data_IF_191378513726
#
_entry.id   IF_191378513726
#
_cell.length_a   1.000
_cell.length_b   1.000
_cell.length_c   1.000
_cell.angle_alpha   90.00
_cell.angle_beta   90.00
_cell.angle_gamma   90.00
#
_symmetry.space_group_name_H-M   'P 1'
#
loop_
_entity.id
_entity.type
_entity.pdbx_description
1 polymer ?
#
# COMPACT_ATOMS: atom_id res chain seq x y z
N UNK A 1 14.25 20.92 6.51
CA UNK A 1 13.29 20.69 5.23
C UNK A 1 13.37 20.85 3.78
N UNK A 2 12.84 19.69 2.72
CA UNK A 2 13.25 19.42 1.61
C UNK A 2 11.40 19.81 0.83
N UNK A 3 12.19 21.15 0.40
CA UNK A 3 10.63 21.29 -0.94
C UNK A 3 10.65 20.59 -1.77
N UNK A 4 9.68 20.16 -1.73
CA UNK A 4 8.88 19.35 -2.56
C UNK A 4 8.54 20.93 -3.73
N UNK A 5 9.54 20.87 -4.78
CA UNK A 5 9.01 21.81 -5.97
C UNK A 5 7.86 21.43 -6.76
N UNK A 6 6.99 21.89 -7.03
CA UNK A 6 5.77 21.52 -8.20
C UNK A 6 6.14 21.51 -9.26
N UNK A 7 6.17 20.36 -10.69
CA UNK A 7 6.69 20.51 -11.65
C UNK A 7 8.16 20.31 -12.13
N UNK A 8 8.29 19.61 -11.20
CA UNK A 8 10.14 19.20 -11.09
C UNK A 8 9.85 17.47 -11.50
N UNK A 9 10.75 17.15 -12.06
CA UNK A 9 11.07 15.56 -12.07
C UNK A 9 11.86 15.18 -10.51
N UNK A 10 10.90 14.16 -9.96
CA UNK A 10 11.41 13.74 -8.76
C UNK A 10 11.90 11.99 -8.92
N UNK A 11 12.87 11.61 -8.13
CA UNK A 11 13.25 10.54 -8.23
C UNK A 11 12.45 9.88 -6.73
N UNK A 12 11.35 9.05 -7.29
CA UNK A 12 10.29 7.87 -6.39
C UNK A 12 11.35 7.76 -4.93
N UNK A 13 12.10 7.13 -4.83
CA UNK A 13 12.97 6.61 -3.79
C UNK A 13 13.74 7.75 -2.46
N UNK A 14 13.40 8.91 -3.27
CA UNK A 14 13.32 10.05 -2.55
C UNK A 14 12.32 10.47 -1.72
N UNK A 15 11.24 10.19 -2.41
CA UNK A 15 9.36 10.58 -1.89
C UNK A 15 8.97 9.66 -1.15
N UNK A 16 9.11 8.15 -1.23
CA UNK A 16 8.90 7.30 -0.51
C UNK A 16 10.09 5.95 -0.18
N UNK A 17 9.78 5.06 1.26
CA UNK A 17 10.05 4.14 1.24
C UNK A 17 9.28 2.99 1.11
N UNK A 18 10.15 1.91 0.30
CA UNK A 18 9.19 0.60 0.23
C UNK A 18 9.58 -0.22 2.20
N UNK A 19 8.01 -0.56 2.49
CA UNK A 19 7.95 -1.09 3.49
C UNK A 19 8.47 -2.66 3.50
N UNK A 20 9.75 -2.66 4.37
CA UNK A 20 10.24 -3.91 4.83
C UNK A 20 9.16 -4.50 6.68
N UNK A 21 8.42 -3.96 6.82
CA UNK A 21 7.89 -4.35 8.34
C UNK A 21 6.89 -5.74 7.76
N UNK A 22 6.60 -6.50 8.86
CA UNK A 22 6.05 -7.32 9.10
C UNK A 22 5.05 -8.08 10.44
N UNK A 23 3.30 -7.83 9.71
CA UNK A 23 2.69 -8.39 10.61
C UNK A 23 1.95 -10.17 11.07
N UNK A 24 2.04 -10.64 12.03
CA UNK A 24 1.43 -11.82 12.10
C UNK A 24 0.37 -12.04 11.85
N UNK A 25 -0.05 -13.35 10.93
CA UNK A 25 -0.88 -13.43 9.86
C UNK A 25 -2.60 -13.61 11.21
N UNK A 26 -2.12 -13.94 12.86
CA UNK A 26 -3.22 -14.02 13.93
C UNK A 26 -3.96 -12.17 14.16
N UNK A 27 -3.17 -11.44 13.38
CA UNK A 27 -3.68 -9.93 13.71
C UNK A 27 -4.18 -9.37 12.57
N UNK A 28 -4.24 -10.28 11.42
CA UNK A 28 -5.02 -10.03 10.32
C UNK A 28 -6.21 -10.31 9.94
N UNK A 29 -7.47 -10.10 9.53
CA UNK A 29 -8.66 -10.61 8.95
C UNK A 29 -8.68 -10.55 7.70
N UNK A 30 -9.98 -11.46 6.75
CA UNK A 30 -10.92 -10.88 5.66
C UNK A 30 -10.60 -9.52 5.38
N UNK A 31 -11.13 -8.99 6.21
CA UNK A 31 -11.41 -7.73 5.96
C UNK A 31 -10.28 -6.48 5.49
N UNK A 32 -8.94 -6.99 6.28
CA UNK A 32 -7.46 -6.21 6.61
C UNK A 32 -6.40 -7.22 6.02
N UNK A 33 -7.14 -8.01 5.14
CA UNK A 33 -5.86 -8.70 4.06
C UNK A 33 -5.72 -8.01 2.60
N UNK A 34 -4.70 -7.38 1.93
CA UNK A 34 -4.72 -7.08 0.77
C UNK A 34 -3.99 -7.75 0.06
N UNK A 35 -5.04 -7.98 -1.64
CA UNK A 35 -3.93 -9.01 -2.37
C UNK A 35 -4.29 -8.30 -3.42
N UNK A 36 -3.30 -8.98 -4.25
CA UNK A 36 -4.03 -9.14 -5.85
C UNK A 36 -5.47 -8.92 -6.41
N UNK A 37 -5.88 -9.74 -5.47
CA UNK A 37 -7.10 -10.55 -5.91
C UNK A 37 -8.36 -9.37 -5.19
N UNK A 38 -8.48 -8.85 -4.22
CA UNK A 38 -9.19 -8.04 -4.04
C UNK A 38 -8.95 -6.90 -3.82
N UNK A 39 -7.71 -6.14 -4.79
CA UNK A 39 -7.43 -4.86 -4.68
C UNK A 39 -8.21 -4.63 -6.77
N UNK A 40 -9.14 -3.32 -6.86
CA UNK A 40 -10.25 -3.16 -7.59
C UNK A 40 -9.24 -2.34 -8.81
N UNK A 41 -9.36 -2.52 -10.32
CA UNK A 41 -8.93 -2.29 -11.12
C UNK A 41 -9.40 -0.66 -11.13
N UNK A 42 -8.42 0.10 -12.03
CA UNK A 42 -8.51 1.71 -12.49
C UNK A 42 -8.39 2.13 -11.22
N UNK A 43 -7.50 2.06 -9.93
CA UNK A 43 -7.83 2.75 -8.63
C UNK A 43 -9.24 2.55 -8.13
N UNK A 44 -9.60 1.99 -7.93
CA UNK A 44 -11.31 1.80 -7.34
C UNK A 44 -11.41 1.64 -6.18
N UNK A 45 -10.11 1.17 -5.20
CA UNK A 45 -10.31 0.87 -3.95
C UNK A 45 -10.05 -0.77 -3.52
N UNK A 46 -10.56 -1.06 -2.92
CA UNK A 46 -10.01 -3.02 -1.76
C UNK A 46 -11.45 -3.32 -1.94
N UNK A 47 -11.70 -4.33 -1.54
CA UNK A 47 -12.70 -5.08 -1.24
C UNK A 47 -12.39 -6.38 -0.09
N UNK A 48 -12.77 -6.56 0.92
CA UNK A 48 -12.65 -8.16 1.33
C UNK A 48 -12.04 -8.77 0.97
N UNK A 49 -11.23 -9.70 1.36
CA UNK A 49 -10.76 -10.88 1.39
C UNK A 49 -11.46 -11.79 1.42
N UNK A 50 -11.45 -12.74 0.03
CA UNK A 50 -12.59 -14.46 0.03
C UNK A 50 -11.40 -15.71 1.01
N UNK A 51 -10.31 -15.01 1.43
CA UNK A 51 -9.52 -16.38 1.60
C UNK A 51 -8.04 -15.71 2.48
N UNK A 52 -7.80 -16.05 3.64
CA UNK A 52 -6.14 -15.38 4.13
C UNK A 52 -5.57 -16.51 3.42
N UNK A 53 -4.42 -16.50 2.77
CA UNK A 53 -3.35 -17.62 2.92
C UNK A 53 -3.00 -18.22 4.07
N UNK A 54 -2.26 -19.38 3.85
CA UNK A 54 -1.54 -19.91 4.96
C UNK A 54 -0.02 -19.32 4.93
N UNK A 55 0.08 -18.52 5.10
CA UNK A 55 1.52 -18.12 6.36
C UNK A 55 1.47 -17.78 7.24
N UNK A 56 2.79 -17.32 7.93
CA UNK A 56 2.97 -17.06 9.61
C UNK A 56 2.77 -15.54 9.48
N UNK A 57 3.58 -14.25 8.55
CA UNK A 57 3.54 -13.42 8.90
C UNK A 57 3.09 -12.83 7.21
N UNK A 58 2.47 -11.30 7.02
CA UNK A 58 2.47 -10.59 5.87
C UNK A 58 3.38 -9.24 5.79
N UNK A 59 3.35 -8.48 4.51
CA UNK A 59 4.02 -7.16 4.51
C UNK A 59 2.74 -6.30 5.27
N UNK A 60 3.21 -5.04 6.52
CA UNK A 60 2.23 -4.29 7.23
C UNK A 60 1.86 -3.49 6.37
N UNK A 61 1.53 -3.06 6.29
CA UNK A 61 1.01 -1.50 5.93
C UNK A 61 -0.35 -0.67 6.82
N UNK A 62 0.00 0.64 6.77
CA UNK A 62 -0.36 1.39 7.71
C UNK A 62 -1.31 2.56 7.44
N UNK A 63 -2.27 3.27 7.87
CA UNK A 63 -3.12 4.08 7.30
C UNK A 63 -1.73 5.21 6.83
N UNK A 64 -2.55 5.81 5.43
CA UNK A 64 -1.82 6.71 4.20
C UNK A 64 -0.81 5.82 3.52
N UNK A 65 -0.32 4.17 3.68
CA UNK A 65 0.36 3.94 3.04
C UNK A 65 -0.14 4.21 1.52
N UNK A 66 0.91 3.99 0.08
CA UNK A 66 -0.33 3.74 -1.21
C UNK A 66 0.67 2.28 -1.60
N UNK A 67 -0.66 1.09 -1.64
CA UNK A 67 0.22 -0.05 -1.92
C UNK A 67 -0.67 -0.13 -3.70
N UNK A 68 0.57 -0.71 -4.11
CA UNK A 68 0.57 -0.99 -5.35
C UNK A 68 0.72 -2.58 -5.79
N UNK A 69 -0.73 -2.86 -6.51
CA UNK A 69 0.00 -4.77 -7.41
C UNK A 69 0.95 -4.57 -8.37
N UNK A 70 1.50 -5.60 -7.96
CA UNK A 70 3.10 -5.84 -8.96
C UNK A 70 2.53 -6.63 -10.19
N UNK A 71 1.79 -7.58 -9.89
CA UNK A 71 0.98 -8.31 -10.88
C UNK A 71 0.18 -7.43 -12.18
N UNK A 72 0.22 -7.98 -13.14
CA UNK A 72 -0.30 -7.40 -14.18
C UNK A 72 -0.65 -5.75 -13.61
N UNK A 73 0.28 -4.91 -13.86
CA UNK A 73 0.70 -3.59 -13.68
C UNK A 73 0.17 -2.69 -14.78
N UNK A 74 -0.25 -2.94 -15.93
CA UNK A 74 -1.46 -2.42 -16.59
C UNK A 74 -2.77 -2.52 -16.31
N UNK A 75 -3.23 -3.01 -15.12
CA UNK A 75 -4.95 -2.91 -14.36
C UNK A 75 -4.81 -1.56 -13.21
N UNK A 76 -3.59 -1.10 -12.77
CA UNK A 76 -3.92 0.22 -12.37
C UNK A 76 -4.47 0.20 -11.22
N UNK A 77 -4.08 -1.17 -10.43
CA UNK A 77 -4.60 -1.62 -8.81
C UNK A 77 -3.73 -0.92 -8.00
N UNK A 78 -4.18 0.11 -7.66
CA UNK A 78 -3.56 1.01 -6.81
C UNK A 78 -4.63 1.81 -5.28
N UNK A 79 -3.92 1.81 -4.20
CA UNK A 79 -4.63 2.10 -3.64
C UNK A 79 -4.52 3.02 -2.18
N UNK A 80 -4.43 3.59 -1.77
CA UNK A 80 -3.98 4.70 -0.69
C UNK A 80 -4.89 4.00 0.47
N UNK A 81 -4.43 3.65 1.41
CA UNK A 81 -4.72 3.11 2.71
C UNK A 81 -5.71 3.67 3.94
N UNK A 82 -6.78 3.50 3.75
CA UNK A 82 -7.50 3.99 4.97
C UNK A 82 -7.78 3.40 6.43
N UNK A 83 -7.11 1.85 6.38
CA UNK A 83 -7.14 1.49 7.34
C UNK A 83 -5.49 0.89 7.44
N UNK A 84 -5.23 0.18 8.14
CA UNK A 84 -3.32 -0.63 8.34
C UNK A 84 -4.00 -2.53 8.54
N UNK A 85 -3.23 -2.91 8.10
CA UNK A 85 -3.40 -4.54 7.87
C UNK A 85 -1.95 -5.22 7.24
N UNK A 86 -2.35 -6.53 6.93
CA UNK A 86 -1.66 -7.34 6.04
C UNK A 86 -1.86 -7.01 4.63
N UNK A 87 -0.39 -7.45 4.27
CA UNK A 87 -0.52 -7.74 1.94
C UNK A 87 0.13 -8.42 1.57
N UNK A 88 -0.06 -9.04 0.49
CA UNK A 88 0.53 -10.07 -0.11
C UNK A 88 2.20 -9.87 -0.25
N UNK A 89 2.96 -10.85 -1.05
CA UNK A 89 4.21 -10.07 -1.29
C UNK A 89 4.22 -9.50 -2.43
N UNK A 90 3.04 -10.09 -3.61
CA UNK A 90 3.21 -9.27 -4.52
C UNK A 90 2.39 -7.76 -4.68
N UNK A 91 1.78 -7.37 -3.41
CA UNK A 91 1.58 -6.03 -3.68
C UNK A 91 2.42 -5.56 -2.77
N UNK A 92 3.21 -3.76 -3.62
CA UNK A 92 4.04 -3.03 -3.13
C UNK A 92 3.78 -2.36 -2.00
N UNK A 93 4.20 -2.00 -1.01
CA UNK A 93 4.17 -0.78 0.22
C UNK A 93 4.89 0.38 -0.19
N UNK A 94 3.88 1.32 -0.62
CA UNK A 94 5.25 2.39 -0.53
C UNK A 94 4.53 3.46 0.17
N UNK A 95 5.52 3.60 1.67
CA UNK A 95 5.20 4.78 2.64
C UNK A 95 5.60 6.40 2.52
N UNK A 96 5.13 7.16 2.27
CA UNK A 96 5.80 8.67 2.46
C UNK A 96 6.84 8.81 3.40
N UNK A 97 7.84 9.18 2.91
CA UNK A 97 8.91 10.06 4.06
C UNK A 97 8.92 11.29 4.32
N UNK A 98 7.50 12.15 3.97
CA UNK A 98 6.76 13.45 4.87
C UNK A 98 5.63 13.42 4.35
N UNK A 99 5.31 13.21 5.89
CA UNK A 99 3.63 13.36 5.94
C UNK A 99 3.18 14.59 5.83
N UNK A 100 3.50 15.93 5.95
CA UNK A 100 3.07 17.05 5.68
C UNK A 100 2.34 16.74 4.08
N UNK A 101 3.19 16.45 3.03
CA UNK A 101 2.50 16.30 1.98
C UNK A 101 1.47 14.81 1.95
N UNK A 102 1.41 14.11 2.72
CA UNK A 102 0.63 13.09 2.07
C UNK A 102 -0.87 13.91 3.05
N UNK A 103 -0.90 14.60 3.66
CA UNK A 103 -2.44 14.90 4.51
C UNK A 103 -2.90 16.16 3.44
N UNK A 104 -1.75 16.70 2.41
CA UNK A 104 -2.53 17.88 1.73
C UNK A 104 -3.73 17.15 1.29
N UNK A 105 -4.52 16.87 1.52
CA UNK A 105 -6.08 16.42 1.13
C UNK A 105 -6.49 18.11 0.90
N UNK A 106 -6.46 18.15 -0.93
CA UNK A 106 -7.72 19.20 -1.24
C UNK A 106 -9.02 18.68 -1.11
#
# INVERSE_FOLDING_TARGET
MSEILFNREHDLSGLVSFVSEKIEAGKVTLDTYISTDNMLVDRGGVEPATKLPSASRFNYFKVNDTLFSNIRTYFRKVWLADFEGGASPDVLIFRTKNSEVANSSN
#
